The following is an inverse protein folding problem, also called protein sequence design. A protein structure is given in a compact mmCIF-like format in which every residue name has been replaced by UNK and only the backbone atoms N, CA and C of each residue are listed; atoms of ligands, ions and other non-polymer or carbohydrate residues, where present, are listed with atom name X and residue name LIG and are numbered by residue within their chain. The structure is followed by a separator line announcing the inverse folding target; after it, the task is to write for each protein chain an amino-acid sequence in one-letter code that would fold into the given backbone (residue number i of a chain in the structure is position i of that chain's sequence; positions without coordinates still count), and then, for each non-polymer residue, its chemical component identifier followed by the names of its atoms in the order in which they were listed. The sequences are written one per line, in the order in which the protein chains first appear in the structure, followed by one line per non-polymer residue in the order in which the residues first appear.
data_IF_116620790478
#
_entry.id   IF_116620790478
#
_cell.length_a   1.000
_cell.length_b   1.000
_cell.length_c   1.000
_cell.angle_alpha   90.00
_cell.angle_beta   90.00
_cell.angle_gamma   90.00
#
_symmetry.space_group_name_H-M   'P 1'
#
loop_
_entity.id
_entity.type
_entity.pdbx_description
1 polymer ?
#
# COMPACT_ATOMS: atom_id res chain seq x y z
N UNK A 1 32.79 -9.76 15.67
CA UNK A 1 31.44 -9.74 14.92
C UNK A 1 30.95 -8.95 14.29
N UNK A 2 31.03 -9.22 12.82
CA UNK A 2 30.39 -8.76 11.52
C UNK A 2 29.03 -8.87 11.67
N UNK A 3 28.39 -8.31 11.71
CA UNK A 3 26.98 -7.80 11.37
C UNK A 3 26.66 -8.23 10.10
N UNK A 4 26.33 -8.99 9.46
CA UNK A 4 25.99 -9.34 8.39
C UNK A 4 25.25 -8.65 8.09
N UNK A 5 25.67 -7.44 7.31
CA UNK A 5 24.61 -6.85 6.39
C UNK A 5 23.56 -7.72 5.71
N UNK A 6 21.85 -8.05 5.70
CA UNK A 6 21.41 -8.70 5.06
C UNK A 6 21.56 -8.57 3.35
N UNK A 7 21.85 -9.51 3.05
CA UNK A 7 22.32 -9.70 1.30
C UNK A 7 20.53 -9.33 0.85
N UNK A 8 20.33 -8.17 0.02
CA UNK A 8 19.06 -7.64 -0.39
C UNK A 8 17.98 -8.62 -0.35
N UNK A 9 18.12 -9.68 -0.89
CA UNK A 9 17.07 -11.06 -0.62
C UNK A 9 16.23 -11.47 0.78
N UNK A 10 17.37 -11.53 1.73
CA UNK A 10 17.10 -11.37 2.99
C UNK A 10 16.51 -10.46 3.49
N UNK A 11 16.65 -9.39 3.64
CA UNK A 11 16.20 -7.91 3.91
C UNK A 11 14.44 -7.95 3.37
N UNK A 12 14.10 -7.94 2.42
CA UNK A 12 12.84 -8.32 1.57
C UNK A 12 12.03 -9.48 1.80
N UNK A 13 12.67 -11.09 2.30
CA UNK A 13 12.06 -11.94 3.06
C UNK A 13 11.82 -11.46 4.31
N UNK A 14 12.62 -10.81 5.29
CA UNK A 14 12.12 -10.70 6.57
C UNK A 14 10.94 -9.49 6.42
N UNK A 15 10.52 -8.42 5.58
CA UNK A 15 9.78 -7.48 5.39
C UNK A 15 8.29 -8.51 4.64
N UNK A 16 8.63 -9.33 4.00
CA UNK A 16 7.42 -9.69 3.36
C UNK A 16 7.07 -10.46 4.57
N UNK A 17 7.96 -11.30 5.54
CA UNK A 17 7.52 -11.92 6.92
C UNK A 17 7.02 -10.88 7.87
N UNK A 18 7.15 -9.76 7.72
CA UNK A 18 6.57 -8.47 8.74
C UNK A 18 5.20 -8.31 7.82
N UNK A 19 5.24 -7.84 6.85
CA UNK A 19 4.05 -7.66 6.51
C UNK A 19 2.75 -8.73 6.62
N UNK A 20 3.05 -9.73 6.07
CA UNK A 20 2.18 -10.75 6.32
C UNK A 20 1.34 -10.83 7.71
N UNK A 21 2.38 -10.95 8.94
CA UNK A 21 2.13 -10.77 9.98
C UNK A 21 1.22 -9.70 10.98
N UNK A 22 1.50 -8.70 10.06
CA UNK A 22 0.78 -7.18 10.25
C UNK A 22 -0.54 -7.42 10.10
N UNK A 23 -0.91 -7.60 8.46
CA UNK A 23 -1.83 -7.10 7.90
C UNK A 23 -2.54 -8.81 8.20
N UNK A 24 -2.26 -9.93 8.19
CA UNK A 24 -3.16 -10.92 8.08
C UNK A 24 -3.55 -11.37 9.81
N UNK A 25 -2.75 -10.97 10.55
CA UNK A 25 -2.65 -11.88 11.97
C UNK A 25 -3.16 -9.89 12.98
N UNK A 26 -2.15 -9.46 12.89
CA UNK A 26 -1.90 -7.77 14.21
C UNK A 26 -3.20 -7.02 13.81
N UNK A 27 -3.19 -6.59 12.26
CA UNK A 27 -4.20 -5.62 12.64
C UNK A 27 -5.81 -5.89 12.49
N UNK A 28 -6.13 -7.32 11.87
CA UNK A 28 -7.33 -7.73 12.36
C UNK A 28 -8.08 -8.25 13.56
N UNK A 29 -6.87 -8.42 13.99
CA UNK A 29 -6.73 -8.65 15.46
C UNK A 29 -7.33 -7.50 16.66
N UNK A 30 -6.73 -6.35 16.50
CA UNK A 30 -6.75 -5.32 17.16
C UNK A 30 -7.92 -4.49 16.65
N UNK A 31 -8.37 -4.69 15.05
CA UNK A 31 -9.69 -4.17 14.58
C UNK A 31 -10.93 -4.93 15.46
N UNK A 32 -10.40 -6.24 15.62
CA UNK A 32 -12.08 -7.20 16.11
C UNK A 32 -11.72 -6.39 17.64
N UNK A 33 -10.88 -6.25 18.12
CA UNK A 33 -10.84 -5.43 19.67
C UNK A 33 -11.10 -4.34 19.82
N UNK A 34 -10.85 -3.34 19.21
CA UNK A 34 -10.60 -2.17 18.91
C UNK A 34 -12.17 -1.60 18.11
N UNK A 35 -13.27 -2.74 17.93
CA UNK A 35 -14.82 -2.45 16.96
C UNK A 35 -14.57 -1.43 16.28
N UNK A 36 -12.94 -1.20 14.90
CA UNK A 36 -12.73 -0.88 14.14
C UNK A 36 -13.96 -0.75 12.82
N UNK A 37 -14.29 0.06 11.89
CA UNK A 37 -15.00 -0.45 10.82
C UNK A 37 -14.52 -0.83 9.98
N UNK A 38 -13.02 -1.16 9.44
CA UNK A 38 -12.34 -2.36 8.96
C UNK A 38 -12.17 -3.25 9.65
N UNK A 39 -12.50 -4.79 9.36
CA UNK A 39 -11.98 -5.83 10.12
C UNK A 39 -12.09 -7.00 9.61
N UNK A 40 -11.90 -6.78 8.32
CA UNK A 40 -11.25 -7.91 6.89
C UNK A 40 -10.40 -7.82 6.77
N UNK A 41 -9.42 -9.13 6.76
CA UNK A 41 -8.08 -9.19 6.31
C UNK A 41 -7.87 -8.52 5.29
N UNK A 42 -8.50 -8.64 4.19
CA UNK A 42 -8.44 -8.36 2.73
C UNK A 42 -8.89 -7.26 2.31
N UNK A 43 -9.61 -6.26 3.27
CA UNK A 43 -9.22 -5.14 3.26
C UNK A 43 -7.98 -4.41 3.88
N UNK A 44 -7.89 -4.82 4.91
CA UNK A 44 -6.22 -4.27 5.11
C UNK A 44 -5.16 -4.47 4.11
N UNK A 45 -5.14 -5.95 3.43
CA UNK A 45 -4.32 -6.16 2.07
C UNK A 45 -4.58 -4.54 1.64
N UNK A 46 -6.00 -4.77 1.13
CA UNK A 46 -5.92 -3.93 -0.49
C UNK A 46 -5.70 -2.32 0.44
N UNK A 47 -5.91 -1.84 1.21
CA UNK A 47 -5.76 -0.35 1.95
C UNK A 47 -3.96 -0.44 1.54
N UNK A 48 -3.33 -1.50 2.37
CA UNK A 48 -2.26 -1.42 2.38
C UNK A 48 -1.18 -1.19 0.81
N UNK A 49 -1.73 -2.40 0.33
CA UNK A 49 -1.36 -2.40 -1.04
C UNK A 49 -1.64 -1.08 -1.91
N UNK A 50 -3.02 -0.66 -2.03
CA UNK A 50 -3.63 0.51 -2.86
C UNK A 50 -2.66 1.82 -2.49
N UNK A 51 -2.10 1.80 -1.18
CA UNK A 51 -1.23 2.98 -0.61
C UNK A 51 0.63 2.70 -0.70
N UNK A 52 0.77 1.47 -0.92
CA UNK A 52 2.08 0.79 -1.13
C UNK A 52 2.37 1.47 -2.55
N UNK A 53 1.62 1.40 -3.86
CA UNK A 53 1.54 1.50 -4.76
C UNK A 53 0.94 2.79 -5.52
N UNK A 54 0.33 3.53 -4.52
CA UNK A 54 0.12 5.01 -4.58
C UNK A 54 -1.56 5.57 -5.38
N UNK A 55 -2.44 4.34 -5.92
CA UNK A 55 -3.17 4.32 -6.33
C UNK A 55 -3.78 2.63 -6.54
N UNK A 56 -4.60 2.35 -7.86
CA UNK A 56 -5.40 1.02 -7.82
C UNK A 56 -4.11 -0.03 -7.84
N UNK A 57 -4.14 -0.27 -6.80
CA UNK A 57 -2.92 -2.05 -6.90
C UNK A 57 -2.91 -3.05 -7.89
N UNK A 58 -4.66 -2.92 -8.35
CA UNK A 58 -4.83 -3.92 -9.29
C UNK A 58 -4.76 -3.29 -11.17
N UNK A 59 -4.07 -2.07 -10.74
CA UNK A 59 -3.93 -1.34 -12.24
C UNK A 59 -2.74 -1.86 -12.82
N UNK A 60 -1.49 -1.92 -11.07
CA UNK A 60 -0.19 -1.95 -11.20
C UNK A 60 0.15 -3.38 -11.64
N UNK A 61 -0.17 -4.39 -10.42
CA UNK A 61 0.14 -5.85 -9.99
C UNK A 61 -0.95 -6.49 -10.55
N UNK A 62 -0.17 -7.72 -11.06
CA UNK A 62 -1.21 -8.70 -11.72
C UNK A 62 -1.72 -9.49 -10.88
N UNK A 63 -2.75 -9.27 -10.19
CA UNK A 63 -4.13 -10.24 -9.56
C UNK A 63 -3.73 -11.51 -9.82
N UNK A 64 -3.69 -12.22 -10.87
CA UNK A 64 -3.70 -13.75 -11.20
C UNK A 64 -2.25 -14.95 -11.29
N UNK A 65 -1.05 -13.76 -11.54
CA UNK A 65 0.20 -14.26 -11.31
C UNK A 65 0.51 -14.27 -10.10
N UNK A 66 0.62 -14.24 -8.73
CA UNK A 66 1.37 -13.95 -7.40
C UNK A 66 0.31 -13.05 -6.40
N UNK A 67 0.83 -13.41 -5.12
CA UNK A 67 0.24 -12.41 -4.56
C UNK A 67 0.59 -10.93 -4.58
N UNK A 68 -0.48 -10.07 -4.80
CA UNK A 68 -0.25 -8.51 -5.01
C UNK A 68 1.48 -7.90 -4.31
N UNK A 69 1.44 -8.16 -2.58
CA UNK A 69 2.30 -7.92 -2.36
C UNK A 69 3.81 -8.24 -2.39
N UNK A 70 4.01 -9.82 -2.88
CA UNK A 70 5.11 -10.36 -3.52
C UNK A 70 5.97 -9.69 -4.86
N UNK A 71 4.76 -8.34 -5.44
CA UNK A 71 5.27 -8.20 -6.83
C UNK A 71 5.34 -6.55 -6.69
N UNK A 72 5.68 -6.35 -5.08
CA UNK A 72 5.52 -4.83 -4.83
C UNK A 72 7.37 -4.73 -4.85
N UNK A 73 8.09 -3.61 -5.24
CA UNK A 73 9.94 -3.23 -4.69
C UNK A 73 9.61 -3.60 -3.41
N UNK A 74 11.11 -3.06 -3.39
CA UNK A 74 11.44 -3.59 -2.01
C UNK A 74 11.32 -2.34 -1.29
N UNK A 75 11.60 -1.09 -2.06
CA UNK A 75 11.04 0.30 -1.19
C UNK A 75 9.05 0.24 -0.78
N UNK A 76 8.77 0.04 -1.77
CA UNK A 76 7.33 -0.29 -1.61
C UNK A 76 6.99 -0.99 -0.45
N UNK A 77 7.23 -2.44 -0.60
CA UNK A 77 6.74 -3.07 0.66
C UNK A 77 7.26 -3.03 2.05
N UNK A 78 8.65 -2.27 1.47
CA UNK A 78 9.32 -1.45 3.45
C UNK A 78 7.72 -0.36 3.42
N UNK A 79 7.90 0.59 2.75
CA UNK A 79 6.53 1.78 3.38
C UNK A 79 5.05 0.81 3.22
N UNK A 80 4.94 0.06 2.83
CA UNK A 80 4.10 -0.93 2.77
C UNK A 80 3.99 -1.18 4.54
N UNK A 81 5.06 -1.79 5.31
CA UNK A 81 5.34 -2.56 6.49
C UNK A 81 5.60 -0.97 7.60
N UNK A 82 5.65 -0.42 7.15
CA UNK A 82 5.90 1.44 8.25
C UNK A 82 4.28 1.77 7.93
N UNK A 83 3.60 1.46 6.87
CA UNK A 83 2.12 2.13 6.75
C UNK A 83 1.48 0.97 7.74
N UNK A 84 1.25 -0.14 8.09
CA UNK A 84 1.00 -1.12 8.71
C UNK A 84 1.15 -0.89 10.25
N UNK A 85 2.65 -0.48 10.18
CA UNK A 85 2.90 -0.23 11.93
C UNK A 85 2.30 0.85 12.19
N UNK A 86 1.85 1.96 11.44
CA UNK A 86 1.36 3.22 11.44
C UNK A 86 0.25 2.95 12.35
N UNK A 87 -0.43 2.09 11.27
CA UNK A 87 -2.09 1.78 11.59
C UNK A 87 -1.82 1.12 12.89
N UNK A 88 -1.07 -0.14 13.09
CA UNK A 88 -1.24 -0.67 14.41
C UNK A 88 -0.69 0.22 15.83
N UNK A 89 0.06 1.55 15.56
CA UNK A 89 0.02 2.53 16.39
C UNK A 89 -1.23 3.47 16.36
N UNK A 90 -1.58 4.18 15.64
CA UNK A 90 -2.56 5.19 16.15
C UNK A 90 -3.85 4.69 15.95
N UNK A 91 -4.29 3.36 14.96
CA UNK A 91 -5.56 2.48 15.18
C UNK A 91 -6.40 2.89 14.23
N UNK A 92 -7.81 2.60 14.59
CA UNK A 92 -9.00 3.16 13.69
C UNK A 92 -8.85 4.58 12.62
N UNK A 93 -8.62 5.37 13.32
CA UNK A 93 -8.62 7.13 12.68
C UNK A 93 -7.98 7.16 11.29
N UNK A 94 -6.22 6.41 11.55
CA UNK A 94 -5.67 6.78 10.51
C UNK A 94 -5.64 5.34 9.41
N UNK A 95 -6.35 4.33 10.02
CA UNK A 95 -6.96 3.18 8.97
C UNK A 95 -8.22 3.81 7.76
N UNK A 96 -8.74 4.83 8.73
CA UNK A 96 -10.33 4.99 7.72
C UNK A 96 -9.61 6.63 6.65
N UNK A 97 -8.51 7.09 7.50
CA UNK A 97 -7.90 8.17 5.89
C UNK A 97 -7.74 7.23 5.21
N UNK A 98 -7.31 6.22 5.44
CA UNK A 98 -5.96 5.51 4.54
C UNK A 98 -7.30 4.71 3.32
N UNK A 99 -7.94 4.23 3.99
CA UNK A 99 -9.48 3.70 2.63
C UNK A 99 -10.09 4.65 2.22
N UNK A 100 -10.40 5.64 2.98
CA UNK A 100 -11.13 7.21 1.88
C UNK A 100 -10.03 7.50 0.87
N UNK A 101 -8.54 6.98 1.03
CA UNK A 101 -7.72 7.54 -0.30
C UNK A 101 -7.92 6.30 -1.38
N UNK A 102 -7.58 5.12 -0.84
CA UNK A 102 -7.93 4.08 -1.43
C UNK A 102 -9.27 3.71 -2.06
N UNK A 103 -10.36 4.35 -1.69
CA UNK A 103 -11.67 4.73 -2.01
C UNK A 103 -11.59 6.26 -3.27
N UNK A 104 -10.85 6.77 -2.98
CA UNK A 104 -10.79 7.94 -3.67
C UNK A 104 -10.07 7.92 -5.24
N UNK A 105 -9.43 6.89 -4.97
CA UNK A 105 -8.38 6.41 -6.48
C UNK A 105 -8.76 5.70 -7.59
N UNK A 106 -10.23 4.92 -7.03
CA UNK A 106 -11.23 3.93 -7.49
C UNK A 106 -12.44 4.41 -8.11
N UNK A 107 -12.15 5.83 -8.00
CA UNK A 107 -13.37 7.00 -9.12
C UNK A 107 -14.43 7.31 -8.31
N UNK A 108 -14.61 6.56 -6.71
CA UNK A 108 -15.55 6.72 -5.93
C UNK A 108 -15.53 8.41 -4.88
N UNK A 109 -15.93 9.75 -6.13
CA UNK A 109 -15.99 10.40 -5.11
C UNK A 109 -15.82 10.88 -3.92
N UNK A 110 -14.84 10.83 -2.95
CA UNK A 110 -14.97 11.70 -1.41
C UNK A 110 -16.43 12.44 -1.82
N UNK A 111 -17.72 12.59 -1.28
CA UNK A 111 -18.18 13.91 -1.10
C UNK A 111 -17.63 14.62 -0.86
N UNK A 112 -16.93 16.07 -1.25
CA UNK A 112 -16.96 16.62 -3.13
C UNK A 112 -15.42 16.88 -3.57
N UNK A 113 -15.82 17.97 -4.38
CA UNK A 113 -14.43 17.77 -5.28
C UNK A 113 -13.42 18.83 -5.48
N UNK A 114 -12.48 18.76 -6.40
CA UNK A 114 -11.61 20.00 -7.07
C UNK A 114 -10.55 19.32 -7.57
N UNK A 115 -10.82 18.99 -8.76
CA UNK A 115 -10.11 19.47 -9.96
C UNK A 115 -8.25 19.10 -9.78
N UNK A 116 -7.60 18.65 -10.44
CA UNK A 116 -6.38 18.77 -11.48
C UNK A 116 -5.68 17.28 -11.93
N UNK A 117 -6.50 17.06 -12.91
CA UNK A 117 -5.32 16.74 -14.15
C UNK A 117 -5.89 16.56 -14.90
N UNK A 118 -4.85 16.63 -16.24
CA UNK A 118 -4.40 15.68 -17.27
C UNK A 118 -2.68 16.09 -16.97
N UNK A 119 -1.95 14.99 -16.35
CA UNK A 119 -0.86 13.89 -17.91
C UNK A 119 -0.53 14.38 -18.64
N UNK A 120 1.04 14.15 -18.76
CA UNK A 120 1.76 14.21 -20.05
C UNK A 120 1.34 14.51 -21.34
N UNK A 121 2.27 15.06 -22.11
CA UNK A 121 2.22 15.14 -23.71
C UNK A 121 3.75 16.33 -23.64
N UNK A 122 4.69 14.73 -24.26
CA UNK A 122 6.12 14.72 -24.84
C UNK A 122 5.86 16.25 -25.93
N UNK A 123 6.96 17.47 -26.10
CA UNK A 123 7.21 17.51 -27.52
C UNK A 123 8.22 17.20 -27.94
N UNK A 124 8.16 16.19 -29.44
CA UNK A 124 9.13 15.55 -29.71
C UNK A 124 9.46 16.88 -30.20
N UNK A 125 10.98 17.13 -29.93
CA UNK A 125 11.78 17.89 -31.14
C UNK A 125 11.83 18.17 -32.57
N UNK A 126 11.27 19.16 -33.26
CA UNK A 126 11.37 19.38 -34.95
C UNK A 126 12.05 21.06 -34.49
N UNK A 127 13.96 20.23 -35.02
CA UNK A 127 14.17 21.54 -35.24
C UNK A 127 14.24 21.69 -37.03
N UNK A 128 14.23 22.98 -37.44
CA UNK A 128 14.21 23.66 -38.65
C UNK A 128 15.45 24.17 -38.36
N UNK A 129 16.98 23.92 -39.38
CA UNK A 129 17.47 25.08 -39.80
C UNK A 129 18.14 23.87 -41.07
#
# INVERSE_FOLDING_TARGET
MTRAEPVGGARREALLARYRELVLHELPRRAREGRWVVTNDHCFGRIVLDHAVGGRWYDVLDRRRSPAFAQLSDDQLAGAVAMAERVLAEGDPLLRELDARSLAWRGKPPKTPTKTTPRTTTPRTTTRR
#
